data_IF_841570608835
#
_entry.id   IF_841570608835
#
_cell.length_a   1.000
_cell.length_b   1.000
_cell.length_c   1.000
_cell.angle_alpha   90.00
_cell.angle_beta   90.00
_cell.angle_gamma   90.00
#
_symmetry.space_group_name_H-M   'P 1'
#
loop_
_entity.id
_entity.type
_entity.pdbx_description
1 polymer ?
#
# COMPACT_ATOMS: atom_id res chain seq x y z
N UNK A 1 9.05 -10.41 13.64
CA UNK A 1 7.88 -9.58 13.57
C UNK A 1 7.04 -10.29 12.86
N UNK A 2 7.73 -10.73 11.72
CA UNK A 2 6.92 -11.96 10.48
C UNK A 2 8.01 -13.02 10.93
N UNK A 3 7.17 -14.43 10.24
CA UNK A 3 8.15 -15.55 10.26
C UNK A 3 7.59 -16.10 8.91
N UNK A 4 8.21 -17.06 8.47
CA UNK A 4 8.36 -17.72 7.16
C UNK A 4 7.46 -19.06 7.47
N UNK A 5 6.47 -19.65 7.23
CA UNK A 5 6.48 -21.05 6.69
C UNK A 5 6.15 -21.74 5.08
N UNK A 6 6.74 -22.45 5.58
CA UNK A 6 6.10 -23.56 3.72
C UNK A 6 4.90 -23.96 4.51
N UNK A 7 3.94 -23.33 2.91
CA UNK A 7 2.51 -23.71 2.75
C UNK A 7 2.38 -25.41 2.07
N UNK A 8 1.71 -26.47 2.89
CA UNK A 8 1.65 -27.68 2.40
C UNK A 8 2.92 -28.51 1.81
N UNK A 9 2.71 -28.96 0.92
CA UNK A 9 3.70 -30.15 0.55
C UNK A 9 4.75 -29.41 -0.99
N UNK A 10 3.92 -27.68 -1.22
CA UNK A 10 5.15 -27.46 -1.92
C UNK A 10 5.83 -26.62 -1.27
N UNK A 11 6.98 -26.83 -0.87
CA UNK A 11 8.38 -26.16 -0.23
C UNK A 11 8.76 -24.80 -1.21
N UNK A 12 8.53 -24.57 -2.47
CA UNK A 12 8.59 -23.02 -3.54
C UNK A 12 7.64 -22.31 -2.51
N UNK A 13 6.49 -22.25 -2.18
CA UNK A 13 5.77 -21.40 -1.86
C UNK A 13 5.78 -21.08 -0.02
N UNK A 14 6.42 -20.11 0.56
CA UNK A 14 6.19 -19.74 1.71
C UNK A 14 5.22 -18.75 1.96
N UNK A 15 4.47 -18.91 3.00
CA UNK A 15 3.92 -18.56 3.53
C UNK A 15 4.37 -17.06 4.82
N UNK A 16 4.14 -15.69 5.21
CA UNK A 16 4.31 -14.93 5.77
C UNK A 16 3.24 -14.99 7.16
N UNK A 17 3.68 -15.50 8.09
CA UNK A 17 2.78 -15.62 9.66
C UNK A 17 3.66 -14.12 10.41
N UNK A 18 2.62 -13.62 11.33
CA UNK A 18 2.61 -12.80 12.37
C UNK A 18 3.54 -13.60 13.42
N UNK A 19 4.33 -12.97 14.14
CA UNK A 19 5.00 -13.44 15.28
C UNK A 19 4.46 -12.87 16.69
N UNK A 20 4.60 -13.62 18.04
CA UNK A 20 4.14 -13.04 18.64
C UNK A 20 4.81 -11.35 19.33
N UNK A 21 5.91 -11.23 18.91
CA UNK A 21 6.50 -10.29 19.06
C UNK A 21 5.72 -8.91 18.25
N UNK A 22 6.04 -9.24 16.91
CA UNK A 22 4.70 -8.94 15.33
C UNK A 22 3.71 -8.54 16.14
N UNK A 23 2.44 -8.99 16.75
CA UNK A 23 1.59 -8.93 17.65
C UNK A 23 1.33 -8.23 18.30
N UNK A 24 2.26 -7.93 19.44
CA UNK A 24 2.62 -7.31 20.38
C UNK A 24 3.01 -5.25 19.90
N UNK A 25 3.46 -5.52 18.58
CA UNK A 25 4.46 -3.89 18.20
C UNK A 25 2.91 -3.77 17.04
N UNK A 26 2.04 -4.47 16.57
CA UNK A 26 1.10 -4.31 15.81
C UNK A 26 -0.04 -3.37 16.31
N UNK A 27 -0.38 -3.08 17.36
CA UNK A 27 -1.44 -1.76 17.90
C UNK A 27 -0.60 -0.64 18.02
N UNK A 28 0.82 -0.37 18.33
CA UNK A 28 1.52 0.95 18.36
C UNK A 28 1.35 1.73 17.09
N UNK A 29 1.56 0.73 16.35
CA UNK A 29 2.00 0.91 14.74
C UNK A 29 1.19 1.42 14.23
N UNK A 30 -0.28 0.62 14.29
CA UNK A 30 -1.40 1.79 13.72
C UNK A 30 -2.18 2.46 15.03
N UNK A 31 -1.76 2.57 16.10
CA UNK A 31 -2.35 4.02 16.99
C UNK A 31 -1.05 4.99 16.28
N UNK A 32 -0.01 5.09 15.82
CA UNK A 32 0.78 5.77 15.14
C UNK A 32 0.87 6.18 13.48
N UNK A 33 -0.04 5.26 12.88
CA UNK A 33 -0.68 5.41 11.92
C UNK A 33 -2.01 6.69 12.12
N UNK A 34 -2.73 5.90 12.73
CA UNK A 34 -4.08 7.03 13.26
C UNK A 34 -3.85 8.47 13.52
N UNK A 35 -2.72 8.57 14.76
CA UNK A 35 -2.01 10.18 15.23
C UNK A 35 -1.75 10.91 13.71
N UNK A 36 -1.16 10.05 13.01
CA UNK A 36 -0.43 10.88 11.45
C UNK A 36 -1.17 11.37 10.64
N UNK A 37 -2.56 10.34 10.30
CA UNK A 37 -3.26 10.24 9.59
C UNK A 37 -4.29 12.16 9.98
N UNK A 38 -4.79 11.88 11.11
CA UNK A 38 -5.55 12.59 11.94
C UNK A 38 -4.59 14.13 11.72
N UNK A 39 -3.54 13.91 11.49
CA UNK A 39 -2.48 15.32 11.83
C UNK A 39 -2.61 16.13 10.28
N UNK A 40 -2.36 15.02 9.73
CA UNK A 40 -2.52 15.22 8.03
C UNK A 40 -3.63 15.64 7.56
N UNK A 41 -4.98 15.43 8.01
CA UNK A 41 -6.30 15.80 7.68
C UNK A 41 -6.53 16.86 8.58
N UNK A 42 -5.86 17.47 9.21
CA UNK A 42 -6.09 18.64 10.56
C UNK A 42 -6.96 19.69 9.61
N UNK A 43 -7.62 20.23 9.62
CA UNK A 43 -8.85 21.14 9.03
C UNK A 43 -9.05 21.17 7.53
N UNK A 44 -9.51 19.88 7.20
CA UNK A 44 -10.32 19.02 6.47
C UNK A 44 -11.69 19.04 6.76
N UNK A 45 -12.90 19.36 6.15
CA UNK A 45 -14.18 18.87 6.19
C UNK A 45 -14.24 17.52 6.45
N UNK A 46 -15.35 17.02 6.39
CA UNK A 46 -15.54 15.54 5.91
C UNK A 46 -15.97 14.95 4.69
N UNK A 47 -16.21 15.64 3.84
CA UNK A 47 -16.66 16.18 2.58
C UNK A 47 -15.56 16.13 1.60
N UNK A 48 -14.07 17.16 2.15
CA UNK A 48 -12.71 17.21 1.43
C UNK A 48 -12.57 16.00 1.76
N UNK A 49 -12.10 15.20 3.13
CA UNK A 49 -11.43 13.87 3.41
C UNK A 49 -11.82 13.02 2.53
N UNK A 50 -13.40 12.49 2.39
CA UNK A 50 -13.73 11.37 1.13
C UNK A 50 -13.64 11.77 -0.28
N UNK A 51 -13.61 13.18 -0.81
CA UNK A 51 -13.17 13.43 -2.07
C UNK A 51 -12.18 13.12 -2.00
N UNK A 52 -10.72 13.68 -1.49
CA UNK A 52 -9.28 13.03 -1.22
C UNK A 52 -9.19 11.92 -1.32
N UNK A 53 -9.73 11.09 -0.55
CA UNK A 53 -9.56 9.63 -0.75
C UNK A 53 -10.00 9.14 -2.17
N UNK A 54 -11.45 9.83 -2.85
CA UNK A 54 -11.32 9.21 -4.32
C UNK A 54 -10.32 9.07 -4.51
N UNK A 55 -9.91 10.58 -4.89
CA UNK A 55 -8.88 10.81 -6.01
C UNK A 55 -7.21 10.61 -5.34
N UNK A 56 -7.10 9.64 -4.39
CA UNK A 56 -5.85 9.08 -3.82
C UNK A 56 -5.47 7.62 -4.44
N UNK A 57 -7.06 6.81 -4.64
CA UNK A 57 -7.79 5.83 -5.11
C UNK A 57 -7.41 5.90 -6.64
N UNK A 58 -8.03 7.02 -7.15
CA UNK A 58 -7.73 6.41 -8.54
C UNK A 58 -5.88 7.38 -9.07
N UNK A 59 -5.54 7.84 -7.99
CA UNK A 59 -4.00 7.45 -8.11
C UNK A 59 -2.94 6.47 -8.66
N UNK A 60 -3.69 6.03 -6.87
CA UNK A 60 -3.13 4.76 -7.00
C UNK A 60 -3.60 3.90 -8.09
N UNK A 61 -4.67 3.64 -8.72
CA UNK A 61 -4.79 2.73 -9.70
C UNK A 61 -3.92 3.18 -10.86
N UNK A 62 -3.88 4.15 -11.35
CA UNK A 62 -3.16 4.88 -12.42
C UNK A 62 -2.05 4.49 -12.51
N UNK A 63 -1.25 4.60 -11.34
CA UNK A 63 0.05 4.18 -10.82
C UNK A 63 0.26 2.38 -11.26
N UNK A 64 -0.67 1.91 -10.74
CA UNK A 64 -0.16 0.50 -10.10
C UNK A 64 -0.86 -0.15 -11.46
N UNK A 65 -1.64 0.52 -12.95
CA UNK A 65 -2.09 -0.71 -13.85
C UNK A 65 -0.54 -0.30 -14.87
N UNK A 66 0.27 1.21 -14.81
CA UNK A 66 1.54 1.60 -15.25
C UNK A 66 2.66 0.26 -14.88
N UNK A 67 2.72 0.81 -13.25
CA UNK A 67 3.78 -0.66 -12.69
C UNK A 67 3.80 -1.98 -13.43
N UNK A 68 2.07 -2.30 -13.18
CA UNK A 68 2.15 -3.81 -13.59
C UNK A 68 2.52 -3.86 -15.28
N UNK A 69 2.38 -3.19 -16.44
CA UNK A 69 2.72 -3.45 -17.60
C UNK A 69 3.89 -3.12 -17.72
N UNK A 70 5.14 -2.30 -16.97
CA UNK A 70 6.20 -2.27 -16.94
C UNK A 70 6.73 -3.94 -15.84
N UNK A 71 6.45 -4.31 -15.34
CA UNK A 71 6.86 -5.14 -14.35
C UNK A 71 6.68 -6.63 -15.58
N UNK A 72 5.68 -6.35 -16.51
CA UNK A 72 5.54 -7.72 -17.68
C UNK A 72 6.42 -7.56 -18.76
N UNK A 73 7.71 -6.18 -19.16
CA UNK A 73 8.42 -6.16 -19.70
C UNK A 73 7.90 -5.34 -20.90
N UNK A 74 7.06 -4.15 -20.85
CA UNK A 74 6.38 -3.17 -21.87
C UNK A 74 7.14 -1.82 -21.12
N UNK A 75 7.71 -1.23 -22.25
CA UNK A 75 7.90 0.27 -22.28
C UNK A 75 7.32 0.91 -22.51
N UNK A 76 7.61 2.05 -20.94
CA UNK A 76 6.99 3.07 -21.02
C UNK A 76 7.34 4.30 -22.56
N UNK A 77 6.17 4.90 -23.36
CA UNK A 77 6.35 6.05 -23.92
C UNK A 77 6.67 7.57 -23.56
N UNK A 78 7.92 8.07 -22.90
CA UNK A 78 8.07 8.89 -22.96
C UNK A 78 8.35 10.06 -23.85
N UNK A 79 8.00 9.31 -25.24
CA UNK A 79 7.91 10.40 -26.20
C UNK A 79 6.93 11.50 -26.44
N UNK A 80 5.55 11.14 -25.94
CA UNK A 80 4.49 11.76 -26.80
C UNK A 80 4.43 12.87 -24.93
N UNK A 81 5.12 13.39 -24.44
CA UNK A 81 5.15 14.43 -23.49
C UNK A 81 5.33 15.70 -24.48
N UNK A 82 4.65 16.22 -24.91
CA UNK A 82 4.66 17.91 -25.11
C UNK A 82 4.80 18.39 -24.22
N UNK A 83 5.60 19.19 -23.52
CA UNK A 83 6.61 20.30 -22.91
C UNK A 83 5.32 21.62 -22.82
#
# INVERSE_FOLDING_TARGET
MIQQRPRGENLKTKEWELTEKGKKIYPFILGEHLYSEKTALKGFSKEEVSQLEEYLIRVRENITLDWELVKKGQKRNYSEVKQ
#
